data_IF_093698870503
#
_entry.id   IF_093698870503
#
_cell.length_a   1.000
_cell.length_b   1.000
_cell.length_c   1.000
_cell.angle_alpha   90.00
_cell.angle_beta   90.00
_cell.angle_gamma   90.00
#
_symmetry.space_group_name_H-M   'P 1'
#
loop_
_entity.id
_entity.type
_entity.pdbx_description
1 polymer ?
#
# COMPACT_ATOMS: atom_id res chain seq x y z
N UNK A 1 -4.70 6.85 6.71
CA UNK A 1 -3.67 7.14 6.32
C UNK A 1 -2.40 5.25 6.18
N UNK A 2 -2.38 4.55 4.92
CA UNK A 2 -1.57 3.49 4.90
C UNK A 2 -0.34 3.71 5.69
N UNK A 3 -0.47 2.08 6.79
CA UNK A 3 1.53 1.86 7.14
C UNK A 3 1.58 0.29 6.56
N UNK A 4 1.57 0.40 5.18
CA UNK A 4 1.90 -0.67 4.77
C UNK A 4 3.46 -0.89 5.00
N UNK A 5 4.70 -1.56 5.35
CA UNK A 5 5.80 -1.96 5.14
C UNK A 5 5.74 -3.47 4.75
N UNK A 6 6.19 -3.47 3.85
CA UNK A 6 5.99 -4.67 2.89
C UNK A 6 6.97 -5.80 3.31
N UNK A 7 8.11 -5.34 3.72
CA UNK A 7 9.56 -6.52 4.27
C UNK A 7 9.75 -6.18 6.03
N UNK A 8 10.36 -6.87 6.46
CA UNK A 8 10.84 -6.78 8.01
C UNK A 8 12.04 -5.80 8.10
N UNK A 9 12.63 -5.95 7.18
CA UNK A 9 13.98 -5.11 7.23
C UNK A 9 13.60 -4.47 5.21
N UNK A 10 14.61 -3.39 4.85
CA UNK A 10 15.33 -2.50 3.92
C UNK A 10 13.67 -1.92 3.32
N UNK A 11 13.04 -0.94 4.57
CA UNK A 11 12.35 -0.12 4.46
C UNK A 11 12.43 1.27 4.80
N UNK A 12 14.11 1.39 5.46
CA UNK A 12 14.62 2.71 5.71
C UNK A 12 16.00 3.13 5.83
N UNK A 13 16.65 4.11 5.41
CA UNK A 13 17.55 4.70 4.59
C UNK A 13 18.57 4.22 6.08
N UNK A 14 20.21 3.47 6.03
CA UNK A 14 20.65 3.57 6.81
C UNK A 14 21.20 4.86 7.58
N UNK A 15 21.33 5.20 8.71
CA UNK A 15 22.17 3.67 9.75
C UNK A 15 20.62 2.77 10.28
N UNK A 16 19.36 3.59 9.97
CA UNK A 16 18.25 2.73 10.42
C UNK A 16 18.13 1.48 9.75
N UNK A 17 18.29 0.35 10.69
CA UNK A 17 18.28 -1.04 10.57
C UNK A 17 17.36 -1.64 11.43
N UNK A 18 16.49 -2.30 10.66
CA UNK A 18 15.35 -3.31 11.32
C UNK A 18 15.31 -3.96 12.54
N UNK A 19 16.22 -4.36 12.94
CA UNK A 19 17.08 -5.07 14.48
C UNK A 19 17.01 -3.65 15.72
N UNK A 20 16.34 -3.73 16.19
CA UNK A 20 16.72 -2.88 17.88
C UNK A 20 16.04 -1.19 17.71
N UNK A 21 16.71 -0.42 16.98
CA UNK A 21 16.37 0.82 16.80
C UNK A 21 15.44 1.62 16.45
N UNK A 22 14.72 0.60 15.03
CA UNK A 22 13.63 1.49 14.46
C UNK A 22 12.23 0.77 15.13
N UNK A 23 12.38 -0.24 15.57
CA UNK A 23 10.60 -0.71 16.18
C UNK A 23 10.97 -0.11 17.90
N UNK A 24 11.85 0.03 18.17
CA UNK A 24 11.86 1.04 19.62
C UNK A 24 11.60 2.42 19.51
N UNK A 25 12.18 2.90 18.23
CA UNK A 25 11.54 4.40 18.27
C UNK A 25 10.05 4.71 17.18
N UNK A 26 9.36 3.90 16.29
CA UNK A 26 8.02 3.17 15.85
C UNK A 26 7.38 2.88 17.14
N UNK A 27 7.56 2.50 17.74
CA UNK A 27 6.69 2.06 19.15
C UNK A 27 6.61 3.25 19.92
N UNK A 28 7.53 3.95 20.75
CA UNK A 28 8.03 5.12 20.87
C UNK A 28 7.40 5.92 21.01
N UNK A 29 7.12 6.01 19.61
CA UNK A 29 5.96 7.51 18.92
C UNK A 29 5.03 6.73 18.99
N UNK A 30 4.31 5.97 18.55
CA UNK A 30 2.96 5.38 18.84
C UNK A 30 2.61 5.10 19.73
N UNK A 31 3.49 5.10 20.71
CA UNK A 31 3.14 5.21 22.27
C UNK A 31 3.08 6.59 22.98
N UNK A 32 3.72 7.43 22.34
CA UNK A 32 3.47 8.83 23.01
C UNK A 32 2.24 9.78 21.96
N UNK A 33 2.06 9.05 20.90
CA UNK A 33 0.99 9.50 20.21
C UNK A 33 -0.63 8.87 21.01
N UNK A 34 -0.09 7.49 21.01
CA UNK A 34 -1.35 7.27 21.82
C UNK A 34 -1.54 7.50 23.26
N UNK A 35 -0.87 8.31 23.67
CA UNK A 35 -0.58 8.84 25.44
C UNK A 35 -1.21 10.43 24.77
N UNK A 36 -0.96 11.05 23.94
CA UNK A 36 -1.42 12.61 23.59
C UNK A 36 -2.64 12.48 22.75
N UNK A 37 -2.56 11.65 22.00
CA UNK A 37 -3.96 12.04 21.52
C UNK A 37 -4.71 10.46 20.87
N UNK A 38 -5.57 10.02 21.80
CA UNK A 38 -5.56 8.35 21.80
C UNK A 38 -6.48 7.92 20.84
N UNK A 39 -7.74 8.86 20.59
CA UNK A 39 -8.99 9.29 20.00
C UNK A 39 -8.39 8.91 18.97
N UNK A 40 -7.05 9.42 18.12
CA UNK A 40 -6.24 9.71 16.24
C UNK A 40 -5.39 8.60 16.38
N UNK A 41 -4.90 8.18 17.76
CA UNK A 41 -3.85 6.72 17.17
C UNK A 41 -4.76 5.37 16.83
N UNK A 42 -5.91 5.51 17.74
CA UNK A 42 -6.82 4.42 17.53
C UNK A 42 -7.35 4.62 16.24
N UNK A 43 -7.51 5.75 15.54
CA UNK A 43 -8.00 5.59 13.98
C UNK A 43 -6.67 5.41 12.90
N UNK A 44 -5.52 5.79 13.74
CA UNK A 44 -4.54 5.75 12.56
C UNK A 44 -4.12 4.10 12.61
N UNK A 45 -3.45 3.74 13.67
CA UNK A 45 -2.74 2.42 13.71
C UNK A 45 -3.67 0.94 14.62
N UNK A 46 -4.00 1.27 16.07
CA UNK A 46 -4.75 0.01 16.70
C UNK A 46 -5.60 -0.80 16.20
N UNK A 47 -6.56 -0.39 15.03
CA UNK A 47 -7.68 -1.11 14.19
C UNK A 47 -7.00 -1.45 13.25
N UNK A 48 -6.15 -1.04 12.43
CA UNK A 48 -5.12 -2.22 11.29
C UNK A 48 -4.45 -3.07 12.04
N UNK A 49 -3.98 -2.78 12.89
CA UNK A 49 -3.09 -3.92 13.70
C UNK A 49 -4.31 -5.25 14.43
N UNK A 50 -4.90 -4.75 14.96
CA UNK A 50 -6.04 -5.62 15.45
C UNK A 50 -6.18 -6.45 14.17
N UNK A 51 -6.91 -6.13 13.02
CA UNK A 51 -6.94 -6.72 12.40
C UNK A 51 -5.89 -8.09 11.31
N UNK A 52 -4.98 -7.73 11.52
CA UNK A 52 -3.36 -7.66 11.50
C UNK A 52 -3.59 -9.61 12.46
N UNK A 53 -3.64 -8.86 13.35
CA UNK A 53 -3.74 -9.88 14.61
C UNK A 53 -5.15 -10.91 14.41
N UNK A 54 -6.16 -10.41 14.07
CA UNK A 54 -7.19 -10.79 14.08
C UNK A 54 -7.94 -10.83 15.44
N UNK A 55 -7.81 -9.61 16.09
CA UNK A 55 -7.91 -9.49 17.54
C UNK A 55 -9.04 -7.93 17.39
N UNK A 56 -9.71 -7.99 18.59
CA UNK A 56 -11.02 -6.61 18.47
C UNK A 56 -10.41 -5.83 19.76
N UNK A 57 -10.41 -4.33 19.34
CA UNK A 57 -10.67 -3.49 20.43
C UNK A 57 -9.41 -3.53 21.35
N UNK A 58 -8.27 -3.74 21.05
CA UNK A 58 -7.03 -4.11 21.47
C UNK A 58 -6.47 -2.49 21.52
N UNK A 59 -5.25 -1.96 22.62
CA UNK A 59 -4.79 -0.82 22.51
C UNK A 59 -3.20 -1.45 22.48
N UNK A 60 -2.76 -0.59 21.83
CA UNK A 60 -1.38 -0.40 21.65
C UNK A 60 -0.86 -1.46 22.03
N UNK A 61 -0.83 -1.17 24.36
CA UNK A 61 0.01 -2.43 24.95
C UNK A 61 -0.68 -4.01 24.83
N UNK A 62 -2.11 -3.71 24.77
CA UNK A 62 -2.42 -5.21 24.38
C UNK A 62 -2.47 -5.64 23.25
N UNK A 63 -1.75 -5.08 22.50
CA UNK A 63 -1.54 -5.50 20.82
C UNK A 63 0.15 -6.27 20.92
N UNK A 64 0.95 -5.22 21.41
CA UNK A 64 2.31 -5.65 21.83
C UNK A 64 2.44 -7.22 22.96
N UNK A 65 1.94 -7.06 23.98
CA UNK A 65 1.52 -8.38 24.81
C UNK A 65 1.05 -9.52 23.72
N UNK A 66 0.08 -9.52 22.97
CA UNK A 66 -0.49 -10.90 22.25
C UNK A 66 0.39 -10.95 20.98
N UNK A 67 1.20 -9.90 20.63
CA UNK A 67 2.56 -10.22 19.81
C UNK A 67 3.36 -11.29 20.34
N UNK A 68 4.05 -10.73 21.27
CA UNK A 68 4.65 -11.71 22.66
C UNK A 68 4.39 -12.81 22.69
N UNK A 69 2.80 -13.26 23.07
CA UNK A 69 1.73 -14.36 23.42
C UNK A 69 2.36 -15.54 22.20
N UNK A 70 2.24 -14.83 20.76
CA UNK A 70 2.50 -15.41 19.95
C UNK A 70 3.79 -15.75 19.14
N UNK A 71 4.48 -15.22 20.12
CA UNK A 71 5.74 -15.51 19.82
C UNK A 71 6.03 -14.69 17.91
N UNK A 72 5.45 -14.02 18.00
CA UNK A 72 5.20 -13.14 16.50
C UNK A 72 6.35 -11.39 16.69
N UNK A 73 6.81 -11.03 16.34
CA UNK A 73 7.82 -10.08 16.57
C UNK A 73 6.79 -8.40 15.97
N UNK A 74 7.45 -7.31 16.54
CA UNK A 74 6.36 -6.30 16.56
C UNK A 74 6.45 -6.25 14.63
N UNK A 75 7.98 -5.99 14.04
CA UNK A 75 7.73 -5.87 12.75
C UNK A 75 7.48 -6.81 11.72
N UNK A 76 7.04 -7.93 12.25
CA UNK A 76 6.36 -9.11 11.73
C UNK A 76 5.15 -9.07 11.81
N UNK A 77 4.48 -8.64 12.41
CA UNK A 77 3.16 -8.01 12.66
C UNK A 77 2.86 -6.82 11.35
N UNK A 78 3.64 -5.98 11.12
CA UNK A 78 3.62 -5.04 10.06
C UNK A 78 3.65 -5.22 8.96
N UNK A 79 4.56 -5.99 8.44
CA UNK A 79 4.32 -6.94 7.04
C UNK A 79 3.29 -7.70 7.05
N UNK A 80 1.95 -7.90 7.34
CA UNK A 80 1.59 -8.30 7.24
C UNK A 80 0.44 -7.69 6.48
N UNK A 81 0.43 -8.54 5.08
CA UNK A 81 -0.47 -7.49 3.93
C UNK A 81 -1.94 -7.10 4.36
N UNK A 82 -2.62 -5.88 3.84
CA UNK A 82 -3.97 -5.44 4.65
C UNK A 82 -4.66 -6.09 3.00
N UNK A 83 -6.05 -6.50 4.12
CA UNK A 83 -6.86 -7.49 2.75
C UNK A 83 -8.02 -6.68 1.96
N UNK A 84 -8.40 -6.50 0.92
CA UNK A 84 -9.33 -5.68 0.69
C UNK A 84 -10.49 -5.82 0.88
N UNK A 85 -10.65 -7.08 1.50
CA UNK A 85 -12.25 -7.12 2.54
C UNK A 85 -12.53 -6.70 3.65
N UNK A 86 -10.91 -6.48 4.18
CA UNK A 86 -10.92 -5.87 5.60
C UNK A 86 -12.43 -4.21 6.21
N UNK A 87 -13.00 -4.53 6.45
CA UNK A 87 -13.81 -3.11 7.38
C UNK A 87 -13.13 -2.31 8.31
N UNK A 88 -13.11 -1.30 8.19
CA UNK A 88 -12.70 -0.02 9.53
C UNK A 88 -14.13 -0.12 10.20
N UNK A 89 -14.15 -0.21 11.35
CA UNK A 89 -14.99 0.62 12.11
C UNK A 89 -14.60 1.72 12.63
N UNK A 90 -14.56 2.55 12.08
CA UNK A 90 -13.96 4.08 12.77
C UNK A 90 -14.86 4.09 14.17
N UNK A 91 -14.33 4.51 15.01
CA UNK A 91 -15.17 5.01 16.58
C UNK A 91 -15.68 6.54 16.05
N UNK A 92 -16.41 6.19 14.97
CA UNK A 92 -17.38 7.24 14.37
C UNK A 92 -18.84 6.59 14.40
N UNK A 93 -19.78 6.82 14.92
CA UNK A 93 -21.07 6.27 14.66
C UNK A 93 -20.92 6.45 13.39
N UNK A 94 -21.16 5.89 12.19
CA UNK A 94 -21.32 5.93 10.68
C UNK A 94 -20.91 5.94 9.50
N UNK A 95 -19.53 5.22 9.87
CA UNK A 95 -18.59 5.33 8.83
C UNK A 95 -17.98 4.12 8.48
N UNK A 96 -18.52 2.83 9.03
CA UNK A 96 -18.23 1.53 8.71
C UNK A 96 -18.10 1.70 7.25
N UNK A 97 -16.79 1.15 7.08
CA UNK A 97 -16.38 1.07 5.28
C UNK A 97 -15.05 0.31 5.30
N UNK A 98 -14.80 0.35 4.20
CA UNK A 98 -13.47 -0.33 3.56
C UNK A 98 -12.60 1.28 3.46
N UNK A 99 -11.47 1.59 4.56
CA UNK A 99 -10.58 2.61 4.18
C UNK A 99 -9.56 2.27 2.63
N UNK A 100 -9.50 2.87 2.21
CA UNK A 100 -9.26 2.71 0.45
C UNK A 100 -8.28 4.22 0.30
N UNK A 101 -7.29 4.08 -0.18
CA UNK A 101 -6.83 5.54 -1.21
C UNK A 101 -7.04 5.28 -2.32
N UNK A 102 -6.76 6.16 -2.64
CA UNK A 102 -7.67 6.84 -4.30
C UNK A 102 -7.28 5.90 -5.47
N UNK A 103 -5.74 5.60 -5.08
CA UNK A 103 -5.79 4.04 -5.99
C UNK A 103 -6.06 3.34 -6.05
N UNK A 104 -5.93 2.71 -4.35
CA UNK A 104 -6.48 1.22 -4.15
C UNK A 104 -8.23 1.47 -4.65
N UNK A 105 -8.93 2.37 -4.64
CA UNK A 105 -10.61 2.49 -5.15
C UNK A 105 -10.20 2.30 -6.50
N UNK A 106 -9.45 2.90 -7.10
CA UNK A 106 -9.34 2.88 -9.05
C UNK A 106 -9.20 1.41 -8.92
N UNK A 107 -8.20 0.59 -8.49
CA UNK A 107 -7.75 -0.83 -8.74
C UNK A 107 -9.23 -1.30 -8.05
N UNK A 108 -9.88 -1.49 -7.19
CA UNK A 108 -10.86 -2.65 -7.03
C UNK A 108 -11.95 -2.13 -8.03
N UNK A 109 -12.32 -0.84 -8.55
CA UNK A 109 -13.54 -0.96 -9.65
C UNK A 109 -12.45 -1.85 -10.80
N UNK A 110 -11.21 -1.64 -11.07
CA UNK A 110 -10.75 -2.78 -12.06
C UNK A 110 -11.01 -4.12 -12.29
N UNK A 111 -10.70 -4.30 -10.52
CA UNK A 111 -10.65 -5.74 -10.45
C UNK A 111 -12.23 -6.69 -10.10
N UNK A 112 -13.07 -5.37 -9.83
CA UNK A 112 -14.60 -5.71 -10.08
C UNK A 112 -15.04 -5.55 -11.72
N UNK A 113 -14.10 -5.18 -12.68
CA UNK A 113 -14.69 -4.59 -13.75
C UNK A 113 -14.08 -6.04 -14.66
N UNK A 114 -12.96 -7.01 -13.77
CA UNK A 114 -12.74 -8.01 -14.62
C UNK A 114 -11.19 -7.76 -15.46
N UNK A 115 -10.76 -7.02 -14.82
CA UNK A 115 -9.28 -6.55 -15.22
C UNK A 115 -8.42 -7.59 -15.19
N UNK A 116 -8.46 -7.71 -13.94
CA UNK A 116 -6.89 -9.04 -13.07
C UNK A 116 -7.20 -10.38 -13.40
N UNK A 117 -9.23 -10.50 -14.26
CA UNK A 117 -9.43 -12.24 -14.28
C UNK A 117 -8.96 -12.91 -13.72
N UNK A 118 -8.15 -13.85 -13.72
CA UNK A 118 -7.87 -15.37 -12.99
C UNK A 118 -6.83 -15.06 -11.04
N UNK A 119 -5.98 -13.52 -11.74
CA UNK A 119 -6.13 -13.26 -10.61
C UNK A 119 -6.32 -12.16 -9.59
N UNK A 120 -7.58 -11.48 -9.75
CA UNK A 120 -8.51 -11.01 -9.22
C UNK A 120 -8.52 -11.45 -7.48
N UNK A 121 -8.53 -12.72 -7.14
CA UNK A 121 -8.43 -13.23 -5.82
C UNK A 121 -7.67 -13.36 -5.25
N UNK A 122 -6.47 -13.19 -6.26
CA UNK A 122 -4.69 -13.20 -5.31
C UNK A 122 -4.02 -12.10 -5.88
N UNK A 123 -4.77 -10.86 -5.99
CA UNK A 123 -4.21 -9.67 -5.56
C UNK A 123 -5.09 -8.57 -4.63
N UNK A 124 -4.24 -8.21 -3.52
CA UNK A 124 -4.68 -7.16 -2.74
C UNK A 124 -4.23 -5.76 -3.14
N UNK A 125 -5.68 -4.97 -3.54
CA UNK A 125 -5.44 -3.74 -4.44
C UNK A 125 -4.97 -3.03 -3.10
N UNK A 126 -5.29 -2.48 -1.90
CA UNK A 126 -4.97 -2.27 -1.14
C UNK A 126 -3.49 -2.06 -0.74
N UNK A 127 -2.55 -3.14 -1.35
CA UNK A 127 -1.12 -2.55 -1.18
C UNK A 127 -0.47 -2.09 -2.44
N UNK A 128 -1.27 -1.53 -2.92
CA UNK A 128 -0.92 -0.58 -4.25
C UNK A 128 -0.58 0.65 -4.62
N UNK A 129 0.68 1.09 -4.43
CA UNK A 129 0.81 2.58 -4.48
C UNK A 129 0.44 3.25 -5.95
N UNK A 130 0.29 4.99 -6.21
CA UNK A 130 0.02 5.44 -7.23
C UNK A 130 1.54 4.66 -8.43
N UNK A 131 2.73 4.42 -8.14
CA UNK A 131 3.56 3.85 -8.64
C UNK A 131 3.41 2.68 -9.24
N UNK A 132 2.49 1.72 -8.52
CA UNK A 132 1.83 0.34 -9.14
C UNK A 132 1.20 0.39 -10.23
N UNK A 133 0.38 1.23 -9.76
CA UNK A 133 -1.00 1.11 -10.38
C UNK A 133 -0.62 1.60 -12.23
N UNK A 134 0.18 2.52 -12.08
CA UNK A 134 0.66 3.18 -13.30
C UNK A 134 2.24 2.17 -14.25
N UNK A 135 2.44 1.29 -13.68
CA UNK A 135 3.51 0.18 -13.93
C UNK A 135 2.45 -1.07 -14.48
N UNK A 136 1.63 -1.17 -14.14
CA UNK A 136 0.79 -2.28 -14.44
C UNK A 136 0.44 -2.00 -15.97
N UNK A 137 1.29 -3.46 -16.35
CA UNK A 137 0.46 -3.95 -17.83
C UNK A 137 -0.35 -4.27 -18.35
N UNK A 138 -1.62 -2.89 -18.11
CA UNK A 138 -3.02 -3.26 -18.32
C UNK A 138 -3.41 -2.06 -19.27
N UNK A 139 -2.52 -1.28 -19.76
CA UNK A 139 -2.92 0.09 -20.40
C UNK A 139 -2.93 -0.35 -21.89
N UNK A 140 -3.52 0.38 -22.86
CA UNK A 140 -3.45 0.06 -24.17
C UNK A 140 -1.81 0.82 -24.37
N UNK A 141 -1.34 -0.15 -25.68
CA UNK A 141 0.22 0.08 -25.47
C UNK A 141 0.28 0.59 -27.43
N UNK A 142 -0.85 0.08 -28.33
CA UNK A 142 -0.65 0.48 -29.64
C UNK A 142 -1.18 1.62 -29.89
N UNK A 143 -0.29 2.20 -30.32
CA UNK A 143 -0.46 3.59 -30.52
C UNK A 143 -1.13 4.09 -31.79
N UNK A 144 -1.38 3.01 -32.48
CA UNK A 144 -2.91 3.09 -33.70
C UNK A 144 -4.08 3.20 -33.02
N UNK A 145 -4.43 2.78 -31.92
CA UNK A 145 -5.80 2.90 -31.34
C UNK A 145 -5.40 3.96 -30.30
N UNK A 146 -4.97 4.95 -29.98
CA UNK A 146 -5.11 5.95 -29.64
C UNK A 146 -5.93 6.97 -30.08
N UNK A 147 -6.30 7.90 -29.47
CA UNK A 147 -6.99 9.44 -30.19
C UNK A 147 -5.60 9.99 -31.24
N UNK A 148 -6.38 10.47 -32.56
CA UNK A 148 -5.41 11.46 -32.48
C UNK A 148 -4.61 12.48 -32.26
N UNK A 149 -5.64 13.45 -31.69
CA UNK A 149 -4.90 14.01 -30.34
C UNK A 149 -4.13 14.03 -29.92
N UNK A 150 -3.99 12.66 -29.12
CA UNK A 150 -2.89 12.72 -28.19
C UNK A 150 -1.14 11.44 -28.69
N UNK A 151 -2.22 11.14 -30.11
CA UNK A 151 -0.93 9.87 -31.04
C UNK A 151 0.09 11.31 -32.21
N UNK A 152 0.77 13.07 -31.51
CA UNK A 152 0.92 13.29 -32.64
C UNK A 152 2.37 13.43 -32.52
N UNK A 153 2.88 13.74 -33.93
CA UNK A 153 4.65 13.17 -34.16
C UNK A 153 5.34 14.46 -32.91
N UNK A 154 5.26 15.52 -32.28
CA UNK A 154 5.69 16.31 -31.44
C UNK A 154 5.35 15.62 -29.83
N UNK A 155 6.30 15.23 -29.09
CA UNK A 155 6.50 15.16 -27.69
C UNK A 155 5.69 13.79 -27.65
N UNK A 156 5.71 12.77 -28.38
CA UNK A 156 4.97 11.66 -28.08
C UNK A 156 5.22 10.85 -26.46
N UNK A 157 4.14 10.81 -25.70
CA UNK A 157 4.54 9.74 -24.76
C UNK A 157 3.48 8.04 -24.80
N UNK A 158 4.07 7.46 -23.83
CA UNK A 158 3.68 6.07 -24.19
C UNK A 158 2.13 5.78 -23.82
N UNK A 159 1.05 7.16 -23.25
CA UNK A 159 -0.62 7.54 -22.89
C UNK A 159 -0.03 8.60 -23.18
N UNK A 160 -1.87 8.93 -23.27
CA UNK A 160 -2.29 9.95 -23.35
C UNK A 160 -2.59 10.93 -22.22
N UNK A 161 -1.99 11.53 -22.50
CA UNK A 161 -2.44 12.80 -20.66
C UNK A 161 -3.77 13.82 -21.14
N UNK A 162 -5.23 13.08 -20.39
CA UNK A 162 -6.33 13.90 -20.76
C UNK A 162 -6.28 15.42 -19.84
N UNK A 163 -5.80 15.61 -18.91
CA UNK A 163 -6.15 16.58 -17.74
C UNK A 163 -4.67 16.98 -17.44
N UNK A 164 -4.27 18.09 -16.91
CA UNK A 164 -3.53 19.12 -16.27
C UNK A 164 -2.63 19.96 -17.72
N UNK A 165 -1.92 20.70 -16.34
CA UNK A 165 -1.12 21.92 -17.49
C UNK A 165 0.41 21.77 -17.69
N UNK A 166 0.88 20.53 -16.39
CA UNK A 166 1.78 20.07 -16.80
C UNK A 166 2.19 18.71 -17.35
N UNK A 167 2.86 18.30 -18.09
CA UNK A 167 3.44 17.12 -18.52
C UNK A 167 3.88 16.52 -17.54
N UNK A 168 3.03 15.01 -17.66
CA UNK A 168 3.86 13.89 -16.39
C UNK A 168 4.75 12.93 -17.02
N UNK A 169 5.89 12.52 -16.69
CA UNK A 169 6.46 11.63 -16.68
C UNK A 169 6.32 10.28 -15.62
N UNK A 170 5.81 9.53 -16.09
CA UNK A 170 5.81 8.00 -15.89
C UNK A 170 6.75 7.07 -15.90
N UNK A 171 7.65 6.73 -15.00
CA UNK A 171 8.91 6.31 -15.71
C UNK A 171 8.25 4.54 -15.66
N UNK A 172 8.70 3.60 -16.35
CA UNK A 172 8.26 2.01 -15.80
C UNK A 172 7.23 2.12 -16.53
N UNK A 173 6.19 2.79 -17.31
CA UNK A 173 4.72 2.94 -17.82
C UNK A 173 4.29 1.87 -18.48
N UNK A 174 3.44 1.34 -17.75
CA UNK A 174 2.67 -0.08 -18.59
C UNK A 174 3.87 -1.21 -18.80
N UNK A 175 4.82 -1.77 -18.02
CA UNK A 175 5.76 -2.27 -17.87
C UNK A 175 5.89 -3.92 -17.31
N UNK A 176 4.84 -3.66 -16.14
CA UNK A 176 4.85 -4.92 -15.19
C UNK A 176 3.74 -5.67 -15.37
N UNK A 177 3.67 -6.69 -15.28
CA UNK A 177 2.53 -7.95 -15.67
C UNK A 177 1.94 -8.35 -14.38
N UNK A 178 1.06 -8.00 -14.17
CA UNK A 178 0.37 -8.67 -13.20
C UNK A 178 0.77 -9.90 -12.41
N UNK A 179 0.87 -10.14 -10.94
CA UNK A 179 1.18 -11.19 -11.18
C UNK A 179 0.28 -11.71 -9.68
N UNK A 180 0.58 -13.02 -8.63
CA UNK A 180 -0.27 -13.16 -7.81
C UNK A 180 0.96 -12.81 -7.16
N UNK A 181 -0.01 -12.14 -5.42
CA UNK A 181 0.99 -12.21 -4.24
C UNK A 181 1.56 -10.33 -4.92
N UNK A 182 1.05 -9.68 -5.86
CA UNK A 182 1.67 -8.70 -5.90
C UNK A 182 1.93 -7.45 -5.09
N UNK A 183 3.24 -7.04 -4.96
CA UNK A 183 3.42 -5.98 -4.41
C UNK A 183 2.79 -5.94 -2.69
N UNK A 184 2.94 -7.21 -2.60
CA UNK A 184 2.80 -7.96 -0.65
C UNK A 184 4.44 -7.72 -0.14
N UNK A 185 5.30 -8.02 -0.99
CA UNK A 185 6.63 -7.83 -0.20
C UNK A 185 8.08 -7.27 -0.78
N UNK A 186 7.48 -6.19 -1.35
CA UNK A 186 8.08 -5.02 -1.75
C UNK A 186 9.25 -4.15 -1.03
N UNK A 187 10.34 -4.27 -0.84
CA UNK A 187 10.91 -3.11 -0.15
C UNK A 187 11.09 -1.48 -0.77
N UNK A 188 10.88 -0.42 0.12
CA UNK A 188 10.91 0.81 -0.33
C UNK A 188 11.94 1.57 0.23
N UNK A 189 13.61 1.14 -0.25
CA UNK A 189 14.53 1.59 0.01
C UNK A 189 14.62 2.98 -0.60
N UNK A 190 15.02 3.64 -0.12
CA UNK A 190 15.56 5.31 -0.20
C UNK A 190 16.52 4.82 -0.42
N UNK A 191 17.36 6.06 -1.10
CA UNK A 191 17.05 7.19 -1.77
C UNK A 191 16.44 6.87 -3.44
N UNK A 192 16.69 5.67 -3.80
CA UNK A 192 16.61 5.15 -5.38
C UNK A 192 14.86 4.71 -5.57
N UNK A 193 14.55 4.10 -4.80
CA UNK A 193 13.26 2.95 -4.68
C UNK A 193 13.30 2.59 -5.66
N UNK A 194 14.35 1.45 -5.97
CA UNK A 194 14.84 0.93 -6.55
C UNK A 194 13.57 -0.66 -6.17
N UNK A 195 13.09 -1.30 -7.34
CA UNK A 195 12.39 -2.61 -6.77
C UNK A 195 13.44 -3.70 -7.19
N UNK A 196 13.29 -4.42 -6.36
CA UNK A 196 14.09 -6.53 -6.76
C UNK A 196 12.94 -6.76 -8.37
N UNK A 197 13.67 -7.78 -8.51
CA UNK A 197 13.05 -8.72 -9.78
C UNK A 197 11.37 -9.07 -8.92
N UNK A 198 10.80 -9.08 -9.65
CA UNK A 198 9.17 -9.19 -8.99
C UNK A 198 8.46 -8.64 -8.12
N UNK A 199 9.02 -7.73 -7.53
CA UNK A 199 8.81 -5.89 -7.70
C UNK A 199 8.31 -4.80 -8.81
#
# INVERSE_FOLDING_TARGET
>A
MELSLDTVADNYPPPLDAHLIDCLQVISVMSMWTRVRPAYAANMWNEALNMRLGTKDLDLHGILAETESRGITFDQLLTIPEQDEWVYRDHVPYSDGKSTTCVAFILAMYKAAGVFGPLANSIQVTEFTIRDAYMLKIFENNTTRLPKWCNNDEDKLPFCQILGEYRMELPYYNTSEPDSIMNENCPSLPPTYERPTRC
#
